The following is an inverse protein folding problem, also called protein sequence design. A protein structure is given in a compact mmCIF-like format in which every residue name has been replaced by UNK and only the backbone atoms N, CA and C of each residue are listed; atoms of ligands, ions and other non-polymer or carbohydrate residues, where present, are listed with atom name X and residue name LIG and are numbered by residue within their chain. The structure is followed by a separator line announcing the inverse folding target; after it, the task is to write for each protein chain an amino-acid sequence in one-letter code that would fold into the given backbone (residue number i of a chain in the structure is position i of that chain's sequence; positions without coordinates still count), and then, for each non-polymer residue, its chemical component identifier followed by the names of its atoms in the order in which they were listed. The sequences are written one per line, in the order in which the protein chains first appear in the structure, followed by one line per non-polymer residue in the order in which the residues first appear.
data_IF_742743591601
#
_entry.id   IF_742743591601
#
_cell.length_a   1.000
_cell.length_b   1.000
_cell.length_c   1.000
_cell.angle_alpha   90.00
_cell.angle_beta   90.00
_cell.angle_gamma   90.00
#
_symmetry.space_group_name_H-M   'P 1'
#
loop_
_entity.id
_entity.type
_entity.pdbx_description
1 polymer ?
#
# COMPACT_ATOMS: atom_id res chain seq x y z
N UNK A 1 16.98 -29.24 21.32
CA UNK A 1 17.47 -27.69 20.18
C UNK A 1 16.66 -26.58 21.05
N UNK A 2 16.72 -25.50 21.56
CA UNK A 2 16.25 -24.83 22.11
C UNK A 2 15.74 -23.93 21.44
N UNK A 3 15.33 -24.16 20.07
CA UNK A 3 14.70 -23.30 18.87
C UNK A 3 13.65 -23.81 18.54
N UNK A 4 13.00 -25.02 18.98
CA UNK A 4 11.12 -25.34 18.68
C UNK A 4 10.76 -24.63 19.27
N UNK A 5 10.88 -23.35 19.50
CA UNK A 5 9.33 -22.63 19.85
C UNK A 5 8.22 -23.04 18.90
N UNK A 6 7.59 -23.91 19.56
CA UNK A 6 6.28 -24.18 19.04
C UNK A 6 5.57 -22.97 19.19
N UNK A 7 4.90 -21.61 18.57
CA UNK A 7 4.11 -20.94 18.28
C UNK A 7 2.94 -21.56 18.68
N UNK A 8 2.25 -20.63 19.82
CA UNK A 8 1.10 -20.97 20.07
C UNK A 8 -0.22 -21.49 18.84
N UNK A 9 -0.88 -22.32 19.53
CA UNK A 9 -1.98 -22.33 18.54
C UNK A 9 -2.91 -21.39 18.10
N UNK A 10 -2.41 -21.06 16.57
CA UNK A 10 -3.50 -19.90 16.28
C UNK A 10 -4.56 -19.50 16.40
N UNK A 11 -5.34 -18.57 16.72
CA UNK A 11 -6.62 -19.02 17.04
C UNK A 11 -7.51 -18.36 15.83
N UNK A 12 -8.62 -19.44 16.07
CA UNK A 12 -9.45 -19.17 15.08
C UNK A 12 -9.49 -18.17 14.16
N UNK A 13 -9.22 -17.77 12.92
CA UNK A 13 -9.72 -16.39 12.53
C UNK A 13 -11.43 -17.01 11.40
N UNK A 14 -12.14 -15.68 11.44
CA UNK A 14 -12.91 -15.51 10.03
C UNK A 14 -12.48 -15.28 8.84
N UNK A 15 -11.56 -15.04 8.48
CA UNK A 15 -11.09 -15.07 6.88
C UNK A 15 -9.82 -16.30 7.20
N UNK A 16 -9.75 -16.39 5.55
CA UNK A 16 -8.05 -17.06 4.96
C UNK A 16 -7.08 -16.62 4.97
N UNK A 17 -7.36 -15.36 4.36
CA UNK A 17 -6.06 -14.18 4.23
C UNK A 17 -7.09 -13.09 4.49
N UNK A 18 -5.69 -11.86 5.14
CA UNK A 18 -5.92 -10.52 5.03
C UNK A 18 -5.18 -9.57 4.07
N UNK A 19 -5.79 -8.74 3.37
CA UNK A 19 -5.20 -7.55 2.90
C UNK A 19 -4.66 -6.61 3.43
N UNK A 20 -3.33 -7.10 3.62
CA UNK A 20 -3.04 -5.61 4.73
C UNK A 20 -2.92 -4.51 3.49
N UNK A 21 -3.09 -3.14 3.90
CA UNK A 21 -2.81 -2.02 3.06
C UNK A 21 -2.62 -1.09 3.81
N UNK A 22 -1.53 -0.17 3.38
CA UNK A 22 -0.96 1.57 3.90
C UNK A 22 -0.87 1.72 2.71
N UNK A 23 -1.03 3.13 2.49
CA UNK A 23 -1.57 4.27 1.53
C UNK A 23 -0.94 5.30 1.81
N UNK A 24 -0.16 5.98 0.91
CA UNK A 24 0.65 7.19 1.17
C UNK A 24 -0.04 8.14 0.30
N UNK A 25 -0.53 9.80 0.68
CA UNK A 25 -1.15 10.55 -0.08
C UNK A 25 -0.10 11.68 -0.24
N UNK A 26 -0.22 12.46 -1.36
CA UNK A 26 -0.06 13.71 -1.28
C UNK A 26 -0.17 14.70 0.11
N UNK A 27 0.67 15.25 0.39
CA UNK A 27 0.30 16.53 1.68
C UNK A 27 1.65 17.65 2.00
N UNK A 28 1.36 18.41 2.70
CA UNK A 28 1.70 19.38 2.92
C UNK A 28 2.30 19.42 4.93
N UNK A 29 2.66 20.83 4.83
CA UNK A 29 3.00 20.43 6.38
C UNK A 29 2.09 22.09 6.44
N UNK A 30 1.92 22.47 5.81
CA UNK A 30 0.79 23.94 5.41
C UNK A 30 -0.66 23.47 6.07
N UNK A 31 -1.55 24.43 6.84
CA UNK A 31 -2.83 24.37 7.05
C UNK A 31 -4.05 24.31 5.74
N UNK A 32 -4.65 23.23 5.21
CA UNK A 32 -5.58 23.39 4.88
C UNK A 32 -5.19 22.57 3.48
N UNK A 33 -3.90 22.14 3.24
CA UNK A 33 -4.06 21.20 2.19
C UNK A 33 -5.10 20.05 1.80
N UNK A 34 -5.52 20.78 0.60
CA UNK A 34 -6.84 19.50 0.34
C UNK A 34 -7.20 19.59 -1.04
N UNK A 35 -7.38 18.80 -1.65
CA UNK A 35 -7.72 17.67 -1.80
C UNK A 35 -6.17 16.49 -1.30
N UNK A 36 -6.49 15.58 -0.88
CA UNK A 36 -5.41 14.83 -0.57
C UNK A 36 -5.32 13.76 -1.66
N UNK A 37 -4.40 13.22 -2.40
CA UNK A 37 -4.14 12.34 -3.81
C UNK A 37 -3.52 11.07 -3.24
N UNK A 38 -4.06 9.92 -3.19
CA UNK A 38 -3.37 8.36 -3.18
C UNK A 38 -2.32 8.71 -4.16
N UNK A 39 -0.91 8.43 -3.69
CA UNK A 39 0.29 8.59 -4.67
C UNK A 39 1.06 6.98 -4.47
N UNK A 40 0.77 6.59 -3.36
CA UNK A 40 1.26 4.78 -3.63
C UNK A 40 0.02 3.67 -3.06
N UNK A 41 -0.06 2.90 -3.66
CA UNK A 41 -0.93 1.54 -3.07
C UNK A 41 -0.20 0.43 -3.11
N UNK A 42 0.24 0.08 -1.92
CA UNK A 42 0.67 -1.40 -1.34
C UNK A 42 -0.21 -1.91 -1.30
N UNK A 43 -0.19 -3.51 -1.35
CA UNK A 43 -0.93 -4.59 -0.33
C UNK A 43 -0.10 -5.59 -0.30
N UNK A 44 -0.25 -6.20 0.71
CA UNK A 44 0.57 -7.52 1.04
C UNK A 44 -0.73 -8.53 1.38
N UNK A 45 -0.71 -9.69 0.74
CA UNK A 45 -1.56 -10.62 1.18
C UNK A 45 -0.64 -11.80 1.82
N UNK A 46 -1.60 -11.66 3.40
CA UNK A 46 -1.14 -12.80 4.58
C UNK A 46 -1.88 -13.92 4.29
N UNK A 47 -1.35 -15.02 4.24
CA UNK A 47 -2.21 -16.03 4.43
C UNK A 47 -2.49 -16.95 5.88
N UNK A 48 -3.56 -16.31 6.17
CA UNK A 48 -3.70 -16.63 8.16
C UNK A 48 -3.26 -18.23 8.76
N UNK A 49 -3.30 -19.02 8.49
CA UNK A 49 -3.15 -20.24 8.64
C UNK A 49 -1.66 -20.58 8.77
N UNK A 50 -1.30 -19.93 7.99
CA UNK A 50 0.61 -20.12 7.82
C UNK A 50 0.85 -19.00 8.77
N UNK A 51 0.02 -17.69 8.75
CA UNK A 51 0.82 -16.32 8.97
C UNK A 51 2.11 -16.09 8.18
N UNK A 52 1.93 -16.31 7.06
CA UNK A 52 3.18 -15.95 6.20
C UNK A 52 2.31 -14.96 5.03
N UNK A 53 3.48 -13.78 4.20
CA UNK A 53 3.13 -13.33 3.52
C UNK A 53 2.70 -14.17 2.33
N UNK A 54 2.07 -14.22 1.14
CA UNK A 54 1.88 -15.21 0.10
C UNK A 54 1.86 -14.47 -1.30
N UNK A 55 1.70 -12.61 -1.16
CA UNK A 55 1.73 -12.32 -2.32
C UNK A 55 2.03 -10.47 -1.86
N UNK A 56 2.38 -9.75 -2.70
CA UNK A 56 2.87 -8.62 -2.37
C UNK A 56 2.37 -7.35 -4.23
N UNK A 57 1.47 -6.79 -4.09
CA UNK A 57 1.70 -5.62 -5.12
C UNK A 57 1.31 -4.65 -4.87
N UNK A 58 2.45 -3.61 -5.30
CA UNK A 58 2.67 -2.33 -5.08
C UNK A 58 2.48 -1.60 -6.46
N UNK A 59 2.01 -0.02 -6.57
CA UNK A 59 2.25 0.44 -7.53
C UNK A 59 2.44 2.29 -6.96
N UNK A 60 3.00 2.90 -8.04
CA UNK A 60 3.04 4.41 -7.29
C UNK A 60 1.50 4.91 -8.01
N UNK A 61 1.43 6.11 -8.21
CA UNK A 61 -0.39 6.59 -7.94
C UNK A 61 0.04 8.05 -8.24
N UNK A 62 -0.34 8.77 -9.59
CA UNK A 62 -0.43 9.79 -10.48
C UNK A 62 -1.41 10.96 -9.42
N UNK A 63 -0.85 11.52 -9.16
CA UNK A 63 -2.07 13.05 -8.62
C UNK A 63 -2.78 13.71 -9.55
N UNK A 64 -3.81 13.93 -9.57
CA UNK A 64 -4.26 15.13 -10.79
C UNK A 64 -5.18 16.16 -10.38
N UNK A 65 -4.73 16.44 -9.25
CA UNK A 65 -5.41 17.51 -8.59
C UNK A 65 -4.34 18.34 -8.22
N UNK A 66 -3.40 18.12 -7.41
CA UNK A 66 -1.88 18.40 -6.76
C UNK A 66 -1.01 17.81 -7.33
N UNK A 67 -0.63 17.74 -8.91
CA UNK A 67 0.58 16.69 -9.47
C UNK A 67 1.74 17.20 -9.20
N UNK A 68 2.09 18.18 -8.55
CA UNK A 68 3.61 18.31 -8.11
C UNK A 68 3.34 18.02 -6.67
N UNK A 69 4.40 16.84 -5.77
CA UNK A 69 4.59 16.61 -4.55
C UNK A 69 5.26 17.72 -3.86
N UNK A 70 4.97 17.98 -2.62
CA UNK A 70 5.44 19.20 -1.75
C UNK A 70 7.20 18.67 -1.35
N UNK A 71 8.20 19.26 -1.27
CA UNK A 71 9.32 19.15 -0.45
C UNK A 71 8.62 18.36 0.84
N UNK A 72 8.17 18.76 1.28
CA UNK A 72 7.41 17.79 2.85
C UNK A 72 6.97 16.61 2.53
N UNK A 73 5.56 16.55 1.39
CA UNK A 73 5.23 15.16 1.44
C UNK A 73 6.50 14.20 0.56
N UNK A 74 7.31 14.74 -0.19
CA UNK A 74 8.33 13.59 -0.22
C UNK A 74 9.45 13.20 0.55
N UNK A 75 9.67 14.36 1.81
CA UNK A 75 10.91 14.11 2.75
C UNK A 75 10.11 13.00 3.65
N UNK A 76 8.34 13.11 4.40
CA UNK A 76 7.95 12.43 4.58
C UNK A 76 7.71 10.79 4.30
N UNK A 77 7.58 10.69 2.77
CA UNK A 77 6.90 9.45 2.29
C UNK A 77 8.16 8.91 1.54
N UNK A 78 9.37 9.51 1.40
CA UNK A 78 10.21 8.96 0.59
C UNK A 78 9.86 9.15 -1.30
N UNK A 79 8.92 9.25 -1.43
CA UNK A 79 8.45 9.37 -2.90
C UNK A 79 8.68 10.37 -3.08
N UNK A 80 9.59 10.29 -4.55
CA UNK A 80 10.09 11.73 -5.69
C UNK A 80 9.15 11.88 -6.45
N UNK A 81 8.99 13.36 -6.98
CA UNK A 81 8.28 13.39 -8.50
C UNK A 81 8.40 12.36 -9.71
N UNK A 82 9.62 11.60 -9.40
CA UNK A 82 9.96 10.82 -10.98
C UNK A 82 9.06 9.57 -10.81
N UNK A 83 8.57 9.33 -9.43
CA UNK A 83 7.97 8.17 -9.32
C UNK A 83 6.73 8.16 -9.75
N UNK A 84 5.95 9.63 -9.19
CA UNK A 84 4.40 9.75 -9.60
C UNK A 84 4.17 10.06 -10.69
N UNK A 85 4.99 10.61 -11.42
CA UNK A 85 5.12 11.09 -13.32
C UNK A 85 4.48 10.14 -14.26
N UNK A 86 5.02 9.03 -14.32
CA UNK A 86 4.60 7.94 -15.15
C UNK A 86 3.68 7.04 -14.39
N UNK A 87 3.34 7.26 -13.28
CA UNK A 87 2.16 6.58 -12.80
C UNK A 87 1.04 6.43 -13.72
N UNK A 88 0.08 5.22 -13.25
CA UNK A 88 -1.13 5.55 -13.28
C UNK A 88 -1.84 6.15 -12.67
N UNK A 89 -2.92 6.64 -12.87
CA UNK A 89 -4.09 7.68 -12.14
C UNK A 89 -4.83 6.53 -10.97
N UNK A 90 -5.14 7.05 -10.57
CA UNK A 90 -6.07 5.83 -9.21
C UNK A 90 -6.88 4.84 -9.63
N UNK A 91 -7.35 5.20 -10.38
CA UNK A 91 -8.78 4.26 -11.01
C UNK A 91 -8.18 3.11 -12.23
N UNK A 92 -6.93 2.78 -12.67
CA UNK A 92 -6.27 1.75 -13.15
C UNK A 92 -5.38 1.55 -12.10
N UNK A 93 -4.46 2.29 -11.00
CA UNK A 93 -4.26 1.41 -10.38
C UNK A 93 -4.76 0.27 -8.85
N UNK A 94 -6.10 0.89 -8.90
CA UNK A 94 -7.11 0.23 -8.38
C UNK A 94 -7.49 -1.09 -9.11
N UNK A 95 -7.70 -0.97 -10.65
CA UNK A 95 -7.88 -1.84 -11.29
C UNK A 95 -6.57 -2.98 -11.18
N UNK A 96 -5.65 -2.83 -11.69
CA UNK A 96 -4.38 -3.54 -11.13
C UNK A 96 -4.79 -4.47 -9.79
N UNK A 97 -4.55 -3.34 -8.95
CA UNK A 97 -5.02 -4.18 -7.73
C UNK A 97 -6.26 -5.20 -7.63
N UNK A 98 -6.93 -5.10 -8.36
CA UNK A 98 -8.30 -5.58 -8.35
C UNK A 98 -8.03 -6.98 -8.74
N UNK A 99 -7.38 -6.75 -10.00
CA UNK A 99 -6.62 -8.16 -11.10
C UNK A 99 -5.74 -8.82 -10.33
N UNK A 100 -4.84 -8.29 -9.42
CA UNK A 100 -4.04 -8.48 -8.74
C UNK A 100 -4.03 -9.86 -7.74
N UNK A 101 -5.38 -9.29 -6.88
CA UNK A 101 -6.47 -9.90 -6.13
C UNK A 101 -7.19 -11.07 -6.67
N UNK A 102 -7.37 -11.08 -7.60
CA UNK A 102 -8.83 -11.80 -8.39
C UNK A 102 -7.79 -13.29 -9.12
N UNK A 103 -6.08 -12.88 -9.25
CA UNK A 103 -5.18 -13.59 -9.71
C UNK A 103 -4.41 -14.83 -8.03
N UNK A 104 -4.85 -14.39 -7.38
CA UNK A 104 -4.29 -14.89 -6.21
C UNK A 104 -5.18 -16.28 -5.76
#
# INVERSE_FOLDING_TARGET
DPFTETSPPRRPQAYSHLAVIDLEATCDDRRGFAPQEIIELPCVLIDVAEGRKVGEFRTYVRPLVNPSLTDFCSSLTGIHQQHVDTAPAFPEALEMLTEWLEGQ
#
